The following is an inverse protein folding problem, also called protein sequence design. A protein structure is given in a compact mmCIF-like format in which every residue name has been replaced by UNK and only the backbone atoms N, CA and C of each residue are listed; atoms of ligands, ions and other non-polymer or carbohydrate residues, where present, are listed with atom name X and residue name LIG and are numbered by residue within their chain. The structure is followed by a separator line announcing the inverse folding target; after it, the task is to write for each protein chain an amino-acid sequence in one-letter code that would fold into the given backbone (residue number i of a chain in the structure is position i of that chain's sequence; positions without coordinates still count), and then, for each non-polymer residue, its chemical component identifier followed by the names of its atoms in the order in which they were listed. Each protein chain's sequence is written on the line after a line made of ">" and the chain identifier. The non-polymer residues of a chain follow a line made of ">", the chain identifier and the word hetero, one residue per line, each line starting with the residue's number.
data_IF_175049138216
#
_entry.id   IF_175049138216
#
_cell.length_a   1.000
_cell.length_b   1.000
_cell.length_c   1.000
_cell.angle_alpha   90.00
_cell.angle_beta   90.00
_cell.angle_gamma   90.00
#
_symmetry.space_group_name_H-M   'P 1'
#
loop_
_entity.id
_entity.type
_entity.pdbx_description
1 polymer ?
#
# COMPACT_ATOMS: atom_id res chain seq x y z
N UNK A 1 -32.14 -11.33 4.20
CA UNK A 1 -31.73 -10.69 3.33
C UNK A 1 -32.27 -11.27 2.10
N UNK A 2 -33.01 -10.49 1.09
CA UNK A 2 -33.97 -10.19 -0.10
C UNK A 2 -32.28 -10.35 -1.34
N UNK A 3 -32.95 -12.03 -1.69
CA UNK A 3 -31.66 -12.35 -3.15
C UNK A 3 -31.01 -10.96 -3.86
N UNK A 4 -30.38 -10.77 -3.08
CA UNK A 4 -29.85 -9.31 -4.22
C UNK A 4 -28.36 -10.49 -5.56
N UNK A 5 -29.77 -10.68 -6.78
CA UNK A 5 -28.72 -11.33 -7.83
C UNK A 5 -27.65 -10.26 -8.12
N UNK A 6 -26.57 -10.76 -8.18
CA UNK A 6 -25.33 -10.12 -8.99
C UNK A 6 -25.36 -10.46 -10.32
N UNK A 7 -25.23 -9.92 -10.84
CA UNK A 7 -24.72 -10.37 -12.67
C UNK A 7 -23.72 -9.58 -12.86
N UNK A 8 -23.20 -10.46 -13.53
CA UNK A 8 -21.82 -10.12 -14.32
C UNK A 8 -21.25 -10.46 -15.77
N UNK A 9 -21.02 -9.42 -16.19
CA UNK A 9 -20.70 -9.45 -17.69
C UNK A 9 -19.57 -8.83 -18.07
N UNK A 10 -18.66 -9.49 -19.14
CA UNK A 10 -17.30 -9.04 -20.02
C UNK A 10 -18.04 -8.55 -21.27
N UNK A 11 -17.96 -6.80 -20.58
CA UNK A 11 -18.51 -5.95 -22.13
C UNK A 11 -17.22 -5.47 -22.72
N UNK A 12 -16.35 -5.68 -22.51
CA UNK A 12 -14.91 -5.41 -23.65
C UNK A 12 -13.60 -6.12 -23.11
N UNK A 13 -12.45 -5.65 -23.54
CA UNK A 13 -11.12 -5.86 -23.69
C UNK A 13 -10.33 -4.37 -24.03
N UNK A 14 -8.88 -4.50 -23.55
CA UNK A 14 -8.43 -3.06 -23.94
C UNK A 14 -7.05 -4.44 -23.26
N UNK A 15 -5.46 -3.44 -24.24
CA UNK A 15 -4.31 -3.68 -23.78
C UNK A 15 -3.96 -2.69 -22.85
N UNK A 16 -2.95 -3.43 -21.95
CA UNK A 16 -2.72 -2.08 -21.31
C UNK A 16 -0.83 -2.41 -21.18
N UNK A 17 -0.17 -1.32 -21.36
CA UNK A 17 1.15 -1.59 -20.89
C UNK A 17 1.55 -1.07 -19.79
N UNK A 18 2.06 -2.21 -18.92
CA UNK A 18 2.86 -1.96 -17.67
C UNK A 18 4.16 -2.81 -17.54
N UNK A 19 5.19 -1.94 -17.00
CA UNK A 19 6.42 -2.39 -16.75
C UNK A 19 7.29 -3.02 -17.92
N UNK A 20 6.70 -2.71 -19.26
CA UNK A 20 7.70 -2.88 -20.52
C UNK A 20 6.91 -4.23 -20.92
N UNK A 21 5.80 -4.82 -20.41
CA UNK A 21 5.00 -5.80 -20.94
C UNK A 21 3.51 -5.66 -21.34
N UNK A 22 3.13 -6.11 -22.07
CA UNK A 22 1.49 -6.08 -22.80
C UNK A 22 0.49 -6.96 -22.02
N UNK A 23 -0.38 -6.44 -21.81
CA UNK A 23 -1.41 -7.44 -20.98
C UNK A 23 -2.75 -6.82 -21.30
N UNK A 24 -3.47 -7.71 -21.74
CA UNK A 24 -5.20 -7.98 -21.72
C UNK A 24 -5.52 -7.75 -20.68
N UNK A 25 -6.59 -6.79 -20.32
CA UNK A 25 -7.63 -6.21 -19.61
C UNK A 25 -9.10 -6.54 -20.02
N UNK A 26 -9.46 -7.28 -19.37
CA UNK A 26 -11.48 -7.63 -19.59
C UNK A 26 -12.11 -6.45 -18.81
N UNK A 27 -12.94 -5.78 -19.34
CA UNK A 27 -13.97 -4.77 -18.68
C UNK A 27 -15.02 -5.96 -18.29
N UNK A 28 -15.44 -5.78 -16.82
CA UNK A 28 -16.40 -6.34 -16.61
C UNK A 28 -17.84 -5.76 -15.99
N UNK A 29 -18.98 -5.41 -16.69
CA UNK A 29 -19.80 -4.65 -16.38
C UNK A 29 -20.53 -5.21 -14.92
N UNK A 30 -20.92 -5.08 -13.63
CA UNK A 30 -21.78 -5.68 -12.49
C UNK A 30 -22.73 -5.28 -12.21
N UNK A 31 -23.93 -5.47 -12.14
CA UNK A 31 -25.25 -5.44 -11.57
C UNK A 31 -25.70 -6.19 -10.41
N UNK A 32 -26.06 -5.13 -9.15
CA UNK A 32 -26.48 -6.14 -8.07
C UNK A 32 -27.39 -5.25 -7.42
N UNK A 33 -28.69 -5.35 -7.53
CA UNK A 33 -29.85 -4.49 -7.75
C UNK A 33 -29.97 -3.15 -8.01
N UNK A 34 -30.40 -2.49 -7.48
CA UNK A 34 -29.97 -0.69 -8.31
C UNK A 34 -28.67 -0.51 -8.56
N UNK A 35 -27.60 -1.02 -8.36
CA UNK A 35 -25.78 -0.76 -8.20
C UNK A 35 -25.01 -1.04 -9.47
N UNK A 36 -24.96 -0.26 -10.34
CA UNK A 36 -24.10 -0.71 -11.39
C UNK A 36 -22.60 -0.15 -11.38
N UNK A 37 -21.95 -1.11 -11.69
CA UNK A 37 -20.22 -0.19 -11.70
C UNK A 37 -19.36 -1.05 -12.59
N UNK A 38 -18.14 -0.90 -12.87
CA UNK A 38 -16.79 -1.25 -13.94
C UNK A 38 -16.18 -2.17 -12.96
N UNK A 39 -15.59 -3.18 -13.34
CA UNK A 39 -14.11 -3.86 -12.60
C UNK A 39 -13.36 -4.26 -13.64
N UNK A 40 -12.10 -3.84 -13.63
CA UNK A 40 -10.95 -4.39 -14.67
C UNK A 40 -10.06 -5.73 -13.80
N UNK A 41 -10.22 -6.85 -14.77
CA UNK A 41 -9.36 -8.08 -14.66
C UNK A 41 -8.35 -8.62 -15.75
N UNK A 42 -7.54 -8.95 -15.48
CA UNK A 42 -6.68 -9.52 -16.06
C UNK A 42 -7.04 -11.17 -16.34
N UNK A 43 -6.84 -11.82 -17.64
CA UNK A 43 -7.13 -13.42 -17.49
C UNK A 43 -6.78 -13.94 -16.52
N UNK A 44 -5.57 -13.94 -15.99
CA UNK A 44 -5.05 -14.69 -14.85
C UNK A 44 -5.62 -14.66 -13.42
N UNK A 45 -6.49 -13.53 -13.51
CA UNK A 45 -6.85 -12.94 -12.12
C UNK A 45 -8.65 -14.28 -12.35
N UNK A 46 -8.90 -14.49 -13.43
CA UNK A 46 -10.12 -15.00 -13.40
C UNK A 46 -9.35 -16.57 -13.60
N UNK A 47 -7.92 -17.50 -13.77
CA UNK A 47 -8.00 -18.67 -13.39
C UNK A 47 -7.41 -18.36 -11.13
N UNK A 48 -7.03 -17.47 -10.91
CA UNK A 48 -7.11 -17.67 -9.42
C UNK A 48 -8.04 -17.71 -8.97
N UNK A 49 -9.44 -16.81 -9.43
CA UNK A 49 -10.37 -16.85 -8.39
C UNK A 49 -10.88 -17.98 -8.67
N UNK A 50 -11.14 -19.28 -9.85
CA UNK A 50 -11.36 -20.43 -10.29
C UNK A 50 -10.70 -21.34 -9.41
N UNK A 51 -9.16 -21.14 -8.89
CA UNK A 51 -8.65 -21.92 -7.91
C UNK A 51 -9.31 -21.77 -6.57
N UNK A 52 -9.45 -20.91 -6.51
CA UNK A 52 -9.86 -19.81 -4.86
C UNK A 52 -11.24 -20.89 -4.92
N UNK A 53 -12.56 -20.74 -5.87
CA UNK A 53 -13.67 -21.00 -5.76
C UNK A 53 -13.71 -22.73 -6.10
N UNK A 54 -12.27 -23.41 -6.46
CA UNK A 54 -12.54 -24.54 -6.53
C UNK A 54 -12.16 -25.49 -5.39
N UNK A 55 -11.21 -25.02 -4.42
CA UNK A 55 -11.09 -25.14 -2.86
C UNK A 55 -12.18 -24.64 -1.84
N UNK A 56 -13.44 -24.23 -2.48
CA UNK A 56 -14.31 -24.02 -1.40
C UNK A 56 -15.70 -24.30 -1.74
N UNK A 57 -15.75 -24.94 -2.97
CA UNK A 57 -16.63 -25.73 -3.58
C UNK A 57 -16.03 -26.66 -4.86
N UNK A 58 -16.62 -28.27 -4.39
CA UNK A 58 -16.08 -29.22 -4.33
C UNK A 58 -16.28 -28.95 -6.18
N UNK A 59 -15.36 -29.88 -6.81
CA UNK A 59 -14.78 -29.75 -8.78
C UNK A 59 -16.51 -29.83 -9.33
N UNK A 60 -16.95 -28.51 -9.61
CA UNK A 60 -18.11 -28.47 -10.02
C UNK A 60 -17.65 -27.48 -11.21
N UNK A 61 -16.76 -26.47 -11.46
CA UNK A 61 -16.47 -25.39 -11.93
C UNK A 61 -15.56 -26.12 -13.34
N UNK A 62 -16.03 -25.55 -14.88
CA UNK A 62 -15.31 -25.82 -15.29
C UNK A 62 -14.03 -24.75 -15.51
N UNK A 63 -13.08 -25.02 -16.12
CA UNK A 63 -12.12 -24.75 -15.88
C UNK A 63 -12.09 -23.13 -16.69
N UNK A 64 -11.80 -21.85 -15.70
CA UNK A 64 -12.23 -20.41 -17.02
C UNK A 64 -11.76 -20.15 -18.12
N UNK A 65 -10.95 -21.46 -18.87
CA UNK A 65 -10.83 -21.69 -19.96
C UNK A 65 -10.00 -22.42 -20.06
N UNK A 66 -9.55 -23.59 -20.66
CA UNK A 66 -8.17 -23.89 -20.79
C UNK A 66 -7.32 -23.44 -21.49
N UNK A 67 -6.47 -24.03 -21.44
CA UNK A 67 -5.20 -22.33 -21.61
C UNK A 67 -4.70 -22.84 -23.07
N UNK A 68 -5.74 -23.73 -23.70
CA UNK A 68 -5.69 -24.43 -24.95
C UNK A 68 -5.08 -23.30 -26.11
N UNK A 69 -3.80 -23.48 -27.16
CA UNK A 69 -3.04 -22.61 -27.44
C UNK A 69 -3.76 -22.00 -28.81
N UNK A 70 -4.14 -20.69 -28.38
CA UNK A 70 -5.00 -20.03 -29.08
C UNK A 70 -3.34 -19.38 -29.84
N UNK A 71 -2.63 -19.56 -30.68
CA UNK A 71 -1.92 -19.26 -31.05
C UNK A 71 -1.02 -17.35 -30.64
N UNK A 72 -0.45 -17.58 -29.58
CA UNK A 72 0.68 -16.55 -29.12
C UNK A 72 1.33 -16.20 -30.33
N UNK A 73 1.12 -14.91 -31.43
CA UNK A 73 2.36 -14.24 -32.36
C UNK A 73 3.64 -13.85 -31.33
N UNK A 74 4.54 -14.70 -31.87
CA UNK A 74 5.83 -13.75 -31.16
C UNK A 74 5.78 -12.82 -31.68
N UNK A 75 5.63 -11.36 -30.97
CA UNK A 75 6.05 -10.19 -31.79
C UNK A 75 7.36 -10.03 -31.25
N UNK A 76 8.57 -9.34 -32.35
CA UNK A 76 9.50 -8.68 -32.15
C UNK A 76 9.84 -6.89 -31.95
N UNK A 77 9.83 -6.45 -30.88
CA UNK A 77 9.70 -4.99 -30.92
C UNK A 77 11.37 -4.44 -30.04
N UNK A 78 12.04 -3.53 -30.90
CA UNK A 78 13.18 -3.47 -30.04
C UNK A 78 14.60 -4.20 -29.57
N UNK A 79 14.16 -5.68 -30.61
CA UNK A 79 14.92 -7.00 -30.58
C UNK A 79 14.64 -7.86 -29.02
N UNK A 80 13.64 -7.31 -28.53
CA UNK A 80 12.72 -8.40 -27.30
C UNK A 80 11.57 -9.39 -27.92
N UNK A 81 11.66 -10.50 -27.84
CA UNK A 81 10.76 -11.02 -28.57
C UNK A 81 9.24 -11.26 -26.78
N UNK A 82 8.10 -10.63 -27.79
CA UNK A 82 7.16 -10.81 -26.48
C UNK A 82 5.82 -11.26 -27.27
N UNK A 83 5.22 -12.52 -26.20
CA UNK A 83 3.71 -13.01 -26.36
C UNK A 83 3.03 -12.09 -26.60
N UNK A 84 2.28 -11.87 -27.68
CA UNK A 84 1.48 -10.76 -27.90
C UNK A 84 0.32 -12.12 -27.95
N UNK A 85 -1.12 -11.19 -27.28
CA UNK A 85 -2.11 -11.55 -27.10
C UNK A 85 -2.95 -11.17 -28.50
N UNK A 86 -3.38 -11.57 -29.02
CA UNK A 86 -4.06 -11.58 -30.60
C UNK A 86 -5.46 -11.28 -30.14
N UNK A 87 -5.63 -9.75 -31.01
CA UNK A 87 -7.05 -9.44 -30.63
C UNK A 87 -8.25 -10.72 -30.93
N UNK A 88 -8.10 -11.28 -31.17
CA UNK A 88 -9.05 -12.34 -31.59
C UNK A 88 -9.04 -13.28 -30.70
N UNK A 89 -7.93 -14.06 -30.55
CA UNK A 89 -8.34 -14.79 -28.69
C UNK A 89 -8.54 -13.55 -27.91
N UNK A 90 -8.70 -12.31 -27.60
CA UNK A 90 -8.96 -11.59 -26.80
C UNK A 90 -10.61 -11.43 -26.53
N UNK A 91 -10.92 -11.26 -27.77
CA UNK A 91 -12.78 -11.60 -28.19
C UNK A 91 -13.02 -12.94 -27.82
N UNK A 92 -12.61 -13.86 -28.69
CA UNK A 92 -13.22 -15.39 -28.19
C UNK A 92 -13.12 -15.60 -26.73
N UNK A 93 -12.07 -14.56 -26.08
CA UNK A 93 -12.48 -15.11 -24.30
C UNK A 93 -13.33 -14.20 -23.81
N UNK A 94 -13.69 -13.07 -24.49
CA UNK A 94 -14.89 -12.29 -23.79
C UNK A 94 -16.55 -13.28 -23.26
N UNK A 95 -16.84 -13.91 -24.61
CA UNK A 95 -17.93 -14.59 -23.91
C UNK A 95 -17.58 -15.84 -23.41
N UNK A 96 -16.68 -16.41 -23.69
CA UNK A 96 -16.18 -17.97 -22.25
C UNK A 96 -15.84 -17.08 -21.20
N UNK A 97 -15.68 -16.06 -20.42
CA UNK A 97 -15.14 -15.35 -19.36
C UNK A 97 -16.45 -14.85 -18.60
N UNK A 98 -17.55 -14.08 -19.55
CA UNK A 98 -18.89 -13.92 -19.48
C UNK A 98 -19.76 -15.36 -18.99
N UNK A 99 -19.71 -16.29 -19.54
CA UNK A 99 -20.55 -17.52 -19.03
C UNK A 99 -19.34 -18.29 -18.11
N UNK A 100 -18.36 -18.26 -17.43
CA UNK A 100 -17.83 -18.23 -16.64
C UNK A 100 -18.26 -17.87 -15.27
N UNK A 101 -18.13 -16.11 -15.79
CA UNK A 101 -19.01 -15.24 -14.36
C UNK A 101 -20.24 -15.67 -13.95
N UNK A 102 -20.95 -16.29 -15.19
CA UNK A 102 -23.14 -16.97 -14.94
C UNK A 102 -22.34 -18.09 -13.55
N UNK A 103 -21.46 -18.72 -14.45
CA UNK A 103 -21.70 -20.11 -13.59
C UNK A 103 -20.93 -20.17 -12.24
N UNK A 104 -19.88 -19.36 -12.28
CA UNK A 104 -19.14 -18.60 -10.94
C UNK A 104 -20.02 -18.27 -9.66
N UNK A 105 -21.03 -17.28 -10.30
CA UNK A 105 -22.03 -17.14 -9.37
C UNK A 105 -23.08 -17.69 -9.04
N UNK A 106 -23.42 -18.90 -9.68
CA UNK A 106 -24.85 -19.65 -10.00
C UNK A 106 -23.57 -20.78 -7.91
N UNK A 107 -22.11 -21.15 -8.48
CA UNK A 107 -21.82 -21.64 -7.69
C UNK A 107 -21.20 -20.94 -6.45
N UNK A 108 -20.71 -19.89 -6.27
CA UNK A 108 -20.64 -19.17 -5.33
C UNK A 108 -21.60 -19.03 -4.08
N UNK A 109 -23.40 -18.33 -4.65
CA UNK A 109 -23.88 -18.26 -3.95
C UNK A 109 -24.59 -19.62 -2.70
N UNK A 110 -24.36 -20.54 -3.20
CA UNK A 110 -24.18 -22.01 -2.05
C UNK A 110 -23.09 -21.78 -0.94
N UNK A 111 -21.73 -20.61 -0.76
CA UNK A 111 -21.19 -20.58 0.16
C UNK A 111 -20.97 -19.45 0.18
N UNK A 112 -20.60 -18.75 1.64
CA UNK A 112 -20.57 -17.99 1.95
C UNK A 112 -18.95 -17.45 1.63
N UNK A 113 -17.81 -17.85 1.71
CA UNK A 113 -16.83 -17.90 1.48
C UNK A 113 -16.57 -17.79 -0.27
N UNK A 114 -17.18 -18.47 -0.49
CA UNK A 114 -16.99 -18.30 -2.25
C UNK A 114 -17.59 -16.84 -2.97
N UNK A 115 -18.96 -17.07 -2.02
CA UNK A 115 -19.94 -15.97 -2.25
C UNK A 115 -18.10 -14.70 -2.31
N UNK A 116 -18.14 -14.44 -1.20
CA UNK A 116 -17.22 -13.35 -0.57
C UNK A 116 -15.92 -12.88 -1.32
N UNK A 117 -15.14 -14.18 -1.85
CA UNK A 117 -14.06 -14.32 -2.69
C UNK A 117 -14.74 -14.00 -4.37
N UNK A 118 -15.82 -14.06 -4.91
CA UNK A 118 -16.63 -13.50 -6.03
C UNK A 118 -16.65 -12.09 -5.98
N UNK A 119 -17.10 -11.55 -4.85
CA UNK A 119 -17.48 -9.92 -4.69
C UNK A 119 -16.54 -9.58 -4.65
N UNK A 120 -15.44 -9.87 -4.43
CA UNK A 120 -14.00 -9.57 -3.94
C UNK A 120 -13.54 -9.50 -5.35
N UNK A 121 -13.66 -10.24 -6.13
CA UNK A 121 -13.31 -10.22 -7.60
C UNK A 121 -13.78 -9.47 -8.40
N UNK A 122 -15.07 -9.54 -8.13
CA UNK A 122 -16.04 -8.38 -8.89
C UNK A 122 -16.15 -6.69 -8.40
N UNK A 123 -15.25 -6.91 -7.61
CA UNK A 123 -15.25 -5.07 -6.64
C UNK A 123 -16.37 -4.83 -6.13
N UNK A 124 -16.84 -5.41 -5.86
CA UNK A 124 -18.44 -5.12 -4.87
C UNK A 124 -17.61 -4.42 -3.66
N UNK A 125 -16.63 -4.55 -2.72
CA UNK A 125 -16.15 -3.60 -2.12
C UNK A 125 -15.47 -2.36 -2.93
N UNK A 126 -15.08 -1.96 -4.07
CA UNK A 126 -14.93 -0.91 -4.25
C UNK A 126 -16.13 -0.06 -4.68
N UNK A 127 -17.20 -1.03 -5.49
CA UNK A 127 -18.57 -0.36 -6.01
C UNK A 127 -19.16 0.10 -4.52
N UNK A 128 -19.70 -0.44 -3.68
CA UNK A 128 -20.43 -0.23 -2.55
C UNK A 128 -19.80 0.43 -1.58
N UNK A 129 -18.65 1.11 -1.76
CA UNK A 129 -18.03 2.42 -1.33
C UNK A 129 -17.09 2.00 0.34
N UNK A 130 -16.34 0.92 0.10
CA UNK A 130 -15.26 0.79 0.65
C UNK A 130 -14.04 1.14 0.44
N UNK A 131 -14.66 2.41 0.35
CA UNK A 131 -13.51 3.89 -0.19
C UNK A 131 -12.39 3.44 0.23
N UNK A 132 -11.52 3.03 -0.93
CA UNK A 132 -10.30 3.33 -1.03
C UNK A 132 -9.54 4.95 -0.79
N UNK A 133 -9.11 4.63 -0.13
CA UNK A 133 -8.45 6.61 0.78
C UNK A 133 -7.16 6.75 -0.46
N UNK A 134 -7.53 7.59 -1.58
CA UNK A 134 -6.05 7.85 -2.30
C UNK A 134 -5.02 8.55 -1.45
N UNK A 135 -4.04 8.06 -1.95
CA UNK A 135 -2.86 7.95 -0.93
C UNK A 135 -2.26 9.98 -0.91
N UNK A 136 -3.05 10.74 -2.09
CA UNK A 136 -2.83 12.12 -1.88
C UNK A 136 -3.57 12.86 -0.77
N UNK A 137 -4.98 11.75 -0.03
CA UNK A 137 -5.71 12.30 0.52
C UNK A 137 -5.35 11.90 2.13
N UNK A 138 -4.69 10.83 1.70
CA UNK A 138 -3.64 10.55 2.99
C UNK A 138 -3.26 11.67 4.35
N UNK A 139 -2.62 12.33 3.94
CA UNK A 139 -1.98 13.60 4.63
C UNK A 139 -2.82 14.86 5.54
N UNK A 140 -4.38 13.97 4.94
CA UNK A 140 -5.45 15.20 5.29
C UNK A 140 -6.52 14.28 6.00
N UNK A 141 -6.61 12.96 6.02
CA UNK A 141 -7.18 12.21 6.03
C UNK A 141 -6.92 11.27 7.62
N UNK A 142 -5.81 11.61 8.20
CA UNK A 142 -4.73 10.60 9.41
C UNK A 142 -4.51 12.09 10.23
N UNK A 143 -4.50 11.93 11.45
CA UNK A 143 -4.09 12.68 12.43
C UNK A 143 -2.94 11.46 13.40
N UNK A 144 -2.07 12.24 14.60
CA UNK A 144 -1.57 11.97 15.44
C UNK A 144 -1.69 10.75 16.61
N UNK A 145 -1.61 9.41 16.41
CA UNK A 145 -1.78 8.12 16.87
C UNK A 145 -2.73 7.25 16.25
N UNK A 146 -3.11 7.75 14.92
CA UNK A 146 -3.27 6.81 13.91
C UNK A 146 -2.06 5.99 13.40
N UNK A 147 -2.86 4.56 12.94
CA UNK A 147 -2.00 3.33 12.81
C UNK A 147 -2.09 2.94 11.39
N UNK A 148 -0.46 2.93 11.07
CA UNK A 148 -0.37 2.23 9.08
C UNK A 148 -0.05 1.14 9.17
N UNK A 149 -0.81 0.47 8.62
CA UNK A 149 -0.68 -1.24 8.33
C UNK A 149 0.35 -1.49 7.15
N UNK A 150 1.20 -2.40 6.72
CA UNK A 150 1.83 -2.98 5.56
C UNK A 150 1.48 -4.15 5.29
N UNK A 151 1.61 -4.91 4.12
CA UNK A 151 1.79 -6.21 3.74
C UNK A 151 2.83 -5.72 2.94
N UNK A 152 4.02 -5.98 3.10
CA UNK A 152 5.15 -6.48 2.21
C UNK A 152 5.20 -7.50 1.36
N UNK A 153 6.17 -6.78 -0.17
CA UNK A 153 6.06 -8.11 -1.06
C UNK A 153 7.17 -9.68 -0.42
N UNK A 154 8.00 -8.90 0.41
CA UNK A 154 9.19 -9.78 1.05
C UNK A 154 8.99 -10.81 1.32
N UNK A 155 9.77 -12.24 1.30
CA UNK A 155 9.79 -13.43 1.56
C UNK A 155 9.62 -13.67 2.74
N UNK A 156 10.35 -12.80 3.83
CA UNK A 156 10.61 -12.50 5.33
C UNK A 156 9.05 -12.38 5.87
N UNK A 157 8.69 -11.05 5.53
CA UNK A 157 7.62 -10.98 5.82
C UNK A 157 6.49 -11.90 5.66
N UNK A 158 6.74 -13.03 4.51
CA UNK A 158 5.50 -13.99 4.72
C UNK A 158 5.77 -15.20 5.40
N UNK A 159 7.07 -15.07 6.44
CA UNK A 159 7.16 -15.77 7.35
C UNK A 159 6.49 -14.85 8.58
N UNK A 160 6.40 -13.86 8.99
CA UNK A 160 5.88 -13.40 9.85
C UNK A 160 4.19 -13.11 10.11
N UNK A 161 4.06 -13.22 8.76
CA UNK A 161 2.24 -13.20 8.31
C UNK A 161 1.71 -14.72 8.52
N UNK A 162 2.62 -15.77 8.79
CA UNK A 162 2.25 -17.48 8.49
C UNK A 162 2.22 -17.32 10.54
N UNK A 163 3.30 -16.90 10.86
CA UNK A 163 3.21 -16.75 12.49
C UNK A 163 2.25 -16.06 13.40
N UNK A 164 1.67 -15.28 12.45
CA UNK A 164 0.93 -14.33 13.26
C UNK A 164 -0.22 -14.55 13.11
N UNK A 165 -0.60 -15.04 11.83
CA UNK A 165 -2.27 -15.50 11.43
C UNK A 165 -3.04 -14.19 10.42
N UNK A 166 -1.76 -12.75 10.35
CA UNK A 166 -2.44 -11.56 9.95
C UNK A 166 -1.83 -11.39 8.61
N UNK A 167 -2.82 -11.20 7.75
CA UNK A 167 -2.28 -10.66 6.70
C UNK A 167 -1.38 -9.31 6.72
N UNK A 168 -1.23 -8.69 7.78
CA UNK A 168 -0.28 -7.52 8.39
C UNK A 168 1.13 -8.32 8.41
N UNK A 169 2.25 -7.66 8.22
CA UNK A 169 3.65 -7.53 8.94
C UNK A 169 4.79 -6.80 9.06
N UNK A 170 3.72 -4.95 8.61
CA UNK A 170 4.82 -3.77 9.51
C UNK A 170 3.64 -3.20 9.66
N UNK A 171 3.94 -2.27 10.37
CA UNK A 171 2.81 -1.74 11.34
C UNK A 171 3.84 0.03 11.50
N UNK A 172 3.52 0.93 11.56
CA UNK A 172 3.79 2.44 11.81
C UNK A 172 2.81 3.22 12.31
N UNK A 173 3.08 4.47 12.84
CA UNK A 173 2.07 5.36 13.58
C UNK A 173 2.09 6.45 12.80
N UNK A 174 1.35 7.41 12.28
CA UNK A 174 1.38 8.74 12.09
C UNK A 174 1.65 9.42 13.39
N UNK A 175 2.21 10.62 13.43
CA UNK A 175 3.04 11.83 13.73
C UNK A 175 3.07 12.91 13.41
N UNK A 176 2.70 13.42 14.49
CA UNK A 176 2.70 15.14 13.97
C UNK A 176 4.21 16.13 13.99
N UNK A 177 4.60 16.80 13.29
CA UNK A 177 5.67 17.41 13.41
C UNK A 177 5.08 18.48 14.42
N UNK A 178 6.03 18.19 15.92
CA UNK A 178 5.67 19.87 16.42
C UNK A 178 6.04 21.10 15.98
N UNK A 179 6.97 21.25 14.97
CA UNK A 179 7.29 22.22 14.63
C UNK A 179 5.98 23.03 13.45
N UNK A 180 5.54 22.00 12.35
CA UNK A 180 4.43 22.18 11.54
C UNK A 180 3.92 21.06 12.02
N UNK A 181 2.45 21.13 12.38
CA UNK A 181 1.50 20.23 12.77
C UNK A 181 0.57 19.52 11.64
N UNK A 182 0.65 20.40 10.87
CA UNK A 182 0.08 20.07 9.28
C UNK A 182 0.61 19.20 8.49
N UNK A 183 1.86 19.03 8.82
CA UNK A 183 2.79 17.98 7.86
C UNK A 183 2.87 16.30 8.97
N UNK A 184 1.76 15.26 8.66
CA UNK A 184 2.20 14.31 8.54
C UNK A 184 3.05 13.52 8.16
N UNK A 185 3.58 13.11 9.40
CA UNK A 185 4.97 12.23 9.99
C UNK A 185 4.43 10.69 9.57
N UNK A 186 5.50 9.56 9.98
CA UNK A 186 5.44 8.51 9.95
C UNK A 186 6.67 7.85 11.09
N UNK A 187 6.25 7.44 11.98
CA UNK A 187 7.16 6.76 13.02
C UNK A 187 7.37 4.95 12.77
N UNK A 188 8.19 4.41 12.44
CA UNK A 188 8.46 3.16 12.11
C UNK A 188 9.98 2.93 12.28
N UNK A 189 10.03 1.29 12.59
CA UNK A 189 11.24 0.61 12.80
C UNK A 189 11.64 0.12 11.66
N UNK A 190 12.38 0.01 11.18
CA UNK A 190 13.00 -0.74 10.01
C UNK A 190 13.92 -1.68 10.09
N UNK A 191 15.09 -2.01 9.02
CA UNK A 191 15.77 -2.22 9.32
C UNK A 191 17.16 -1.76 8.96
N UNK A 192 16.68 -0.35 8.46
CA UNK A 192 17.49 0.84 8.82
C UNK A 192 17.73 1.63 9.97
N UNK A 193 16.80 1.03 11.30
CA UNK A 193 16.76 1.81 12.54
C UNK A 193 15.18 2.44 12.37
N UNK A 194 14.80 2.94 13.51
CA UNK A 194 13.40 3.76 13.68
C UNK A 194 13.79 5.19 12.99
N UNK A 195 12.79 5.73 12.37
CA UNK A 195 12.62 6.82 11.53
C UNK A 195 11.38 7.51 12.00
N UNK A 196 11.90 8.88 11.36
CA UNK A 196 10.35 9.41 11.33
C UNK A 196 10.26 10.71 9.85
N UNK A 197 9.71 9.66 9.24
CA UNK A 197 9.73 10.10 7.84
C UNK A 197 8.27 11.06 6.86
N UNK A 198 8.36 12.20 6.37
CA UNK A 198 7.41 12.36 5.49
C UNK A 198 6.00 11.02 4.90
N UNK A 199 4.68 11.20 5.54
CA UNK A 199 3.91 10.09 5.57
C UNK A 199 3.40 9.73 4.23
N UNK A 200 3.07 10.39 3.41
CA UNK A 200 2.80 10.21 1.92
C UNK A 200 4.35 9.76 0.74
N UNK A 201 5.32 10.27 0.97
CA UNK A 201 6.04 10.04 0.16
C UNK A 201 6.47 8.47 0.77
N UNK A 202 6.58 8.39 2.26
CA UNK A 202 7.01 7.07 2.44
C UNK A 202 6.07 6.06 2.44
N UNK A 203 4.68 6.23 1.79
CA UNK A 203 3.82 5.23 1.86
C UNK A 203 3.56 5.20 0.35
N UNK A 204 3.95 6.12 -0.62
CA UNK A 204 4.78 5.81 -2.02
C UNK A 204 5.32 4.40 -2.24
N UNK A 205 7.03 5.10 -1.19
CA UNK A 205 7.87 4.49 -1.56
C UNK A 205 8.05 3.12 -1.35
N UNK A 206 7.17 2.39 -0.06
CA UNK A 206 6.97 1.06 0.27
C UNK A 206 6.65 0.26 -0.68
N UNK A 207 7.34 -1.40 -0.84
CA UNK A 207 7.02 -1.75 -1.61
C UNK A 207 5.93 -2.67 -1.25
N UNK A 208 4.82 -2.16 -0.94
CA UNK A 208 3.25 -3.13 -0.12
C UNK A 208 2.85 -3.91 -1.51
N UNK A 209 2.13 -4.77 -1.06
CA UNK A 209 0.98 -5.50 -1.78
C UNK A 209 -0.19 -4.66 -1.59
N UNK A 210 -0.27 -4.48 0.12
CA UNK A 210 -1.36 -3.50 0.32
C UNK A 210 -1.03 -2.36 1.62
N UNK A 211 -1.64 -1.69 1.77
CA UNK A 211 -1.52 -0.60 2.73
C UNK A 211 -2.72 -0.16 3.68
N UNK A 212 -3.05 -0.05 4.75
CA UNK A 212 -4.37 0.21 5.27
C UNK A 212 -4.02 1.31 6.53
N UNK A 213 -5.26 1.73 6.81
CA UNK A 213 -5.19 2.83 7.77
C UNK A 213 -5.98 2.29 8.92
N UNK A 214 -6.07 2.87 10.17
CA UNK A 214 -6.85 2.97 11.51
C UNK A 214 -6.59 3.97 11.90
N UNK A 215 -8.24 4.64 11.97
CA UNK A 215 -7.88 5.85 12.48
C UNK A 215 -8.54 6.15 14.13
N UNK A 216 -7.40 6.83 15.62
CA UNK A 216 -7.86 6.95 16.82
C UNK A 216 -8.85 7.71 16.87
N UNK A 217 -9.64 7.07 17.99
CA UNK A 217 -10.92 7.79 18.01
C UNK A 217 -10.77 7.69 19.88
N UNK A 218 -10.34 9.07 20.11
CA UNK A 218 -9.82 9.01 21.67
C UNK A 218 -10.36 10.89 22.09
N UNK A 219 -10.34 11.28 23.29
CA UNK A 219 -10.22 12.62 23.70
C UNK A 219 -8.41 12.56 24.44
N UNK A 220 -7.79 11.58 24.61
CA UNK A 220 -5.95 12.15 25.12
C UNK A 220 -5.72 12.98 23.99
N UNK A 221 -4.52 13.53 25.07
CA UNK A 221 -3.53 14.53 24.63
C UNK A 221 -2.30 13.50 24.27
N UNK A 222 -2.22 13.69 22.77
CA UNK A 222 -1.27 13.01 21.73
C UNK A 222 -0.18 13.60 21.73
N UNK A 223 0.18 14.72 22.54
CA UNK A 223 1.83 15.05 22.41
C UNK A 223 2.71 14.38 23.10
N UNK A 224 2.53 13.52 23.76
CA UNK A 224 3.65 12.73 24.01
C UNK A 224 3.81 11.67 23.71
N UNK A 225 3.13 11.45 22.57
CA UNK A 225 3.61 10.23 21.26
C UNK A 225 4.20 11.49 20.42
N UNK A 226 4.36 12.37 20.37
CA UNK A 226 4.93 13.52 19.56
C UNK A 226 6.39 13.47 20.03
N UNK A 227 6.76 13.72 21.02
CA UNK A 227 8.01 14.10 22.36
C UNK A 227 8.10 12.72 21.91
N UNK A 228 7.86 11.74 21.93
CA UNK A 228 8.88 10.38 22.11
C UNK A 228 8.89 9.93 20.42
N UNK A 229 8.23 10.43 19.70
CA UNK A 229 8.78 10.16 18.10
C UNK A 229 10.44 10.76 17.90
N UNK A 230 10.16 12.22 18.35
CA UNK A 230 11.57 13.37 17.94
C UNK A 230 12.36 12.30 19.18
N UNK A 231 12.22 11.81 19.99
CA UNK A 231 13.41 11.18 20.98
C UNK A 231 13.79 9.76 20.73
N UNK A 232 13.09 9.06 20.09
CA UNK A 232 12.90 7.55 19.59
C UNK A 232 13.92 7.59 17.76
N UNK A 233 13.95 8.81 16.91
CA UNK A 233 13.99 8.85 15.98
C UNK A 233 15.87 8.42 16.07
N UNK A 234 16.04 7.58 14.81
CA UNK A 234 17.60 7.42 14.41
C UNK A 234 18.09 6.10 15.79
N UNK A 235 17.24 6.22 16.77
CA UNK A 235 17.75 4.40 17.58
C UNK A 235 17.98 3.41 16.69
N UNK A 236 18.53 2.30 17.35
CA UNK A 236 18.74 0.74 16.30
C UNK A 236 17.18 -0.19 16.44
N UNK A 237 17.46 -0.89 14.95
CA UNK A 237 16.48 -1.45 14.68
C UNK A 237 16.77 -2.54 15.89
N UNK A 238 15.68 -3.15 16.87
CA UNK A 238 15.39 -4.04 17.28
C UNK A 238 15.45 -5.54 16.96
N UNK A 239 15.77 -6.17 15.66
CA UNK A 239 15.74 -7.85 15.58
C UNK A 239 16.40 -8.58 15.40
N UNK A 240 16.29 -9.44 16.85
CA UNK A 240 17.30 -10.73 16.62
C UNK A 240 16.67 -12.03 15.95
N UNK A 241 16.86 -12.65 14.84
CA UNK A 241 16.31 -13.48 14.09
C UNK A 241 15.98 -14.65 15.39
N UNK A 242 16.38 -14.72 16.58
CA UNK A 242 15.96 -15.43 17.60
C UNK A 242 14.98 -15.22 18.26
N UNK A 243 14.33 -13.96 18.32
CA UNK A 243 13.02 -13.62 18.48
C UNK A 243 11.80 -14.28 17.70
N UNK A 244 12.27 -14.32 16.63
CA UNK A 244 11.38 -15.04 15.88
C UNK A 244 11.16 -16.74 15.77
N UNK A 245 12.31 -16.77 16.26
CA UNK A 245 12.20 -18.37 16.72
C UNK A 245 11.92 -19.05 18.22
N UNK A 246 11.76 -18.37 19.04
CA UNK A 246 11.45 -18.07 20.13
C UNK A 246 9.62 -18.03 20.48
N UNK A 247 9.14 -16.84 19.25
CA UNK A 247 8.04 -16.69 18.98
C UNK A 247 7.36 -17.86 18.54
N UNK A 248 8.10 -18.95 17.49
CA UNK A 248 7.56 -20.10 17.06
C UNK A 248 7.25 -21.49 17.94
N UNK A 249 8.75 -21.26 19.25
CA UNK A 249 8.27 -22.02 20.41
C UNK A 249 6.93 -22.09 21.20
N UNK A 250 6.73 -20.53 21.72
CA UNK A 250 5.47 -20.26 22.62
C UNK A 250 4.34 -20.24 21.76
N UNK A 251 4.16 -20.64 20.53
CA UNK A 251 2.81 -20.84 19.63
C UNK A 251 2.76 -22.37 19.61
N UNK A 252 3.90 -23.41 19.55
CA UNK A 252 3.45 -24.76 19.54
C UNK A 252 2.99 -24.76 20.55
N UNK A 253 3.77 -24.00 22.06
CA UNK A 253 3.15 -24.23 23.56
C UNK A 253 1.39 -23.94 23.85
N UNK A 254 0.98 -22.88 22.23
CA UNK A 254 -0.34 -23.01 23.44
C UNK A 254 -1.61 -23.30 21.79
N UNK A 255 -1.06 -24.35 21.14
CA UNK A 255 -2.39 -24.77 20.78
C UNK A 255 -3.62 -25.46 21.06
N UNK A 256 -4.71 -24.59 21.06
CA UNK A 256 -6.03 -24.78 21.55
C UNK A 256 -6.28 -24.40 23.02
N UNK A 257 -6.43 -23.01 23.26
CA UNK A 257 -7.67 -22.33 24.14
C UNK A 257 -8.22 -21.24 23.44
N UNK A 258 -9.42 -21.23 23.23
CA UNK A 258 -10.33 -19.53 23.21
C UNK A 258 -10.09 -19.45 24.51
N UNK A 259 -10.09 -18.31 25.06
CA UNK A 259 -10.39 -17.86 26.12
C UNK A 259 -12.45 -17.78 26.83
N UNK A 260 -12.72 -18.57 27.22
CA UNK A 260 -14.23 -18.30 27.71
C UNK A 260 -13.65 -17.36 28.87
N UNK A 261 -13.76 -16.56 28.85
CA UNK A 261 -14.27 -15.24 30.26
C UNK A 261 -15.15 -15.60 30.84
N UNK A 262 -15.46 -16.24 31.47
CA UNK A 262 -16.41 -16.60 32.74
C UNK A 262 -15.78 -17.13 33.72
N UNK A 263 -15.09 -16.71 34.60
CA UNK A 263 -15.17 -16.58 36.38
C UNK A 263 -14.07 -15.59 36.56
N UNK A 264 -14.55 -14.91 37.60
CA UNK A 264 -13.29 -14.26 38.31
C UNK A 264 -12.92 -14.75 39.12
N UNK A 265 -11.26 -14.31 38.91
CA UNK A 265 -10.18 -14.11 39.25
C UNK A 265 -9.65 -14.00 40.02
N UNK A 266 -9.04 -14.47 41.41
CA UNK A 266 -8.78 -13.55 42.73
C UNK A 266 -7.44 -13.20 42.01
N UNK A 267 -7.39 -11.48 42.92
CA UNK A 267 -5.93 -11.12 42.46
C UNK A 267 -4.88 -11.67 43.33
N UNK A 268 -4.14 -11.72 42.27
CA UNK A 268 -2.42 -12.18 42.73
C UNK A 268 -1.61 -11.47 43.74
N UNK A 269 -0.68 -12.07 44.53
CA UNK A 269 -0.23 -11.28 46.00
C UNK A 269 0.48 -10.37 45.22
N UNK A 270 0.76 -8.75 45.85
CA UNK A 270 1.43 -7.48 45.18
C UNK A 270 2.72 -8.46 45.63
N UNK A 271 4.00 -8.65 44.89
CA UNK A 271 4.86 -8.84 44.05
C UNK A 271 5.53 -7.69 43.77
N UNK A 272 6.29 -6.53 44.71
CA UNK A 272 7.32 -5.69 44.79
C UNK A 272 8.25 -5.80 43.14
N UNK A 273 8.16 -4.51 42.58
CA UNK A 273 8.98 -4.60 41.30
C UNK A 273 10.13 -4.71 41.11
N UNK A 274 10.19 -5.77 40.51
CA UNK A 274 11.13 -6.61 40.17
C UNK A 274 11.69 -6.10 38.77
N UNK A 275 12.44 -5.24 38.39
CA UNK A 275 13.31 -4.48 37.29
C UNK A 275 12.68 -5.28 35.60
N UNK A 276 12.26 -4.26 34.90
CA UNK A 276 12.83 -4.28 33.60
C UNK A 276 13.92 -4.36 33.57
N UNK A 277 14.65 -5.88 32.93
CA UNK A 277 16.04 -5.53 32.25
C UNK A 277 16.27 -6.46 32.40
N UNK A 278 16.62 -7.75 31.33
CA UNK A 278 17.39 -9.06 31.27
C UNK A 278 17.82 -9.58 29.28
N UNK A 279 17.09 -8.83 28.34
CA UNK A 279 17.16 -9.66 27.32
C UNK A 279 17.28 -8.27 26.21
N UNK A 280 17.75 -7.02 26.42
CA UNK A 280 18.04 -5.96 25.83
C UNK A 280 19.65 -5.50 26.18
N UNK A 281 20.75 -5.79 25.28
CA UNK A 281 22.26 -5.66 25.31
C UNK A 281 23.08 -6.14 26.98
N UNK A 282 23.99 -6.76 25.86
CA UNK A 282 25.28 -7.50 26.78
C UNK A 282 25.63 -5.79 27.79
N UNK A 283 26.62 -5.76 28.54
CA UNK A 283 26.91 -4.69 29.04
C UNK A 283 27.79 -4.25 27.77
N UNK A 284 27.73 -3.16 27.25
CA UNK A 284 29.15 -2.94 26.71
C UNK A 284 29.83 -1.75 27.55
N UNK A 285 31.00 -2.02 28.06
CA UNK A 285 31.39 -1.12 28.83
C UNK A 285 31.85 -0.15 28.46
N UNK A 286 32.09 1.18 29.02
CA UNK A 286 32.33 2.19 29.01
C UNK A 286 30.89 3.09 28.86
N UNK A 287 30.64 3.39 29.91
CA UNK A 287 29.52 4.95 30.07
C UNK A 287 28.69 5.58 29.49
N UNK A 288 28.16 5.32 28.36
CA UNK A 288 26.51 5.93 27.12
C UNK A 288 25.77 4.67 27.57
N UNK A 289 24.50 4.82 28.25
CA UNK A 289 23.68 4.31 27.96
C UNK A 289 23.17 3.90 26.48
N UNK A 290 23.07 2.52 25.65
CA UNK A 290 23.36 2.61 24.73
C UNK A 290 21.70 2.78 24.62
N UNK A 291 21.20 3.28 23.28
CA UNK A 291 19.80 3.41 22.98
C UNK A 291 19.32 2.53 22.89
N UNK A 292 17.89 2.64 23.48
CA UNK A 292 16.79 0.89 23.03
C UNK A 292 16.89 0.38 21.76
N UNK A 293 17.17 -0.49 21.22
CA UNK A 293 16.73 -0.75 20.19
C UNK A 293 14.89 -1.28 20.22
N UNK A 294 14.12 -1.08 19.02
CA UNK A 294 13.16 -1.25 18.65
C UNK A 294 12.41 -1.98 17.30
N UNK A 295 11.54 -3.36 17.71
CA UNK A 295 11.01 -3.58 16.46
C UNK A 295 9.93 -3.03 15.84
N UNK A 296 9.34 -3.35 14.79
CA UNK A 296 8.32 -2.27 14.11
C UNK A 296 7.00 -2.26 15.02
N UNK A 297 6.26 -3.41 15.79
CA UNK A 297 5.23 -3.42 16.54
C UNK A 297 5.10 -2.95 18.06
N UNK A 298 6.92 -2.97 18.71
CA UNK A 298 6.98 -2.90 19.56
C UNK A 298 7.18 -0.97 19.55
N UNK A 299 8.03 -0.44 18.66
CA UNK A 299 8.09 0.60 18.69
C UNK A 299 6.56 1.41 18.62
N UNK A 300 5.32 1.58 17.92
CA UNK A 300 4.15 1.46 18.07
C UNK A 300 3.66 1.12 18.94
N UNK A 301 3.64 -0.11 19.79
CA UNK A 301 2.87 0.04 20.82
C UNK A 301 3.35 0.59 22.05
N UNK A 302 4.07 1.03 21.90
CA UNK A 302 5.44 1.72 23.26
C UNK A 302 4.95 2.88 23.26
N UNK A 303 5.04 3.86 21.98
CA UNK A 303 4.33 4.92 21.63
C UNK A 303 2.79 5.58 21.96
N UNK A 304 2.05 3.81 21.84
CA UNK A 304 0.37 4.11 21.94
C UNK A 304 0.66 4.05 23.59
N UNK A 305 1.47 3.97 24.17
CA UNK A 305 1.04 3.72 25.54
C UNK A 305 1.43 4.68 26.76
N UNK A 306 2.80 5.27 26.00
CA UNK A 306 3.16 6.76 26.13
C UNK A 306 1.88 7.96 26.28
N UNK A 307 1.08 7.49 24.95
CA UNK A 307 0.05 8.82 25.10
C UNK A 307 -1.39 8.06 25.54
N UNK A 308 -1.10 7.08 26.86
CA UNK A 308 -2.26 6.61 27.36
C UNK A 308 -3.68 6.01 26.42
N UNK A 309 -3.10 5.53 25.20
CA UNK A 309 -3.97 5.11 24.08
C UNK A 309 -3.68 3.07 24.59
N UNK A 310 -2.75 2.76 24.97
CA UNK A 310 -2.95 1.01 25.27
C UNK A 310 -2.38 0.94 26.72
N UNK A 311 -3.07 -0.55 27.29
CA UNK A 311 -2.63 -0.64 28.55
C UNK A 311 -1.01 -0.88 28.51
N UNK A 312 -1.22 0.21 30.11
CA UNK A 312 0.54 0.11 30.29
C UNK A 312 1.00 -1.52 30.93
N UNK A 313 0.05 -2.31 30.89
CA UNK A 313 0.35 -3.23 31.86
C UNK A 313 0.73 -4.71 31.12
N UNK A 314 0.61 -4.37 29.41
CA UNK A 314 1.34 -5.45 28.64
C UNK A 314 2.24 -5.24 28.05
N UNK A 315 3.26 -5.75 28.03
CA UNK A 315 4.75 -5.39 28.05
C UNK A 315 4.73 -5.16 26.25
N UNK A 316 5.20 -3.99 25.73
CA UNK A 316 5.72 -3.65 24.29
C UNK A 316 6.13 -4.78 23.53
N UNK A 317 6.82 -5.61 23.62
CA UNK A 317 7.19 -7.03 23.24
C UNK A 317 6.08 -8.25 23.10
N UNK A 318 4.65 -7.74 23.39
CA UNK A 318 3.77 -8.67 22.90
C UNK A 318 2.80 -8.53 21.98
N UNK A 319 3.28 -6.85 21.55
CA UNK A 319 2.53 -6.63 20.26
C UNK A 319 3.50 -7.12 19.04
N UNK A 320 2.76 -7.51 18.09
CA UNK A 320 3.16 -7.74 16.91
C UNK A 320 2.19 -7.28 15.65
N UNK A 321 2.56 -6.86 14.10
CA UNK A 321 1.73 -6.18 13.54
C UNK A 321 0.42 -6.55 13.36
N UNK A 322 0.23 -7.98 13.17
CA UNK A 322 -1.18 -8.20 12.99
C UNK A 322 -2.11 -7.82 14.35
N UNK A 323 -1.50 -7.56 15.73
CA UNK A 323 -2.14 -7.20 17.36
C UNK A 323 -3.05 -6.08 16.18
N UNK A 324 -2.47 -5.25 15.35
CA UNK A 324 -3.07 -3.88 15.00
C UNK A 324 -3.95 -3.85 14.40
N UNK A 325 -4.10 -5.37 14.04
CA UNK A 325 -5.56 -5.50 12.88
C UNK A 325 -6.89 -5.14 13.32
N UNK A 326 -7.88 -4.90 12.50
CA UNK A 326 -9.49 -5.03 13.14
C UNK A 326 -9.66 -6.18 14.11
N UNK A 327 -10.13 -5.83 15.15
CA UNK A 327 -10.81 -7.07 16.37
C UNK A 327 -9.53 -7.65 17.41
N UNK A 328 -8.31 -7.29 17.11
CA UNK A 328 -7.38 -8.04 17.85
C UNK A 328 -6.96 -7.01 18.75
N UNK A 329 -7.07 -5.42 18.50
CA UNK A 329 -6.43 -4.25 19.35
C UNK A 329 -7.17 -3.93 20.34
N UNK A 330 -8.66 -4.13 20.44
CA UNK A 330 -9.86 -3.22 20.91
C UNK A 330 -9.38 -3.78 22.66
N UNK A 331 -9.19 -5.26 22.95
CA UNK A 331 -9.20 -5.78 23.93
C UNK A 331 -8.07 -5.16 25.01
N UNK A 332 -6.97 -4.72 24.43
CA UNK A 332 -5.78 -3.70 24.95
C UNK A 332 -5.79 -2.71 24.62
N UNK A 333 -6.86 -1.52 24.22
CA UNK A 333 -7.03 -0.24 24.41
C UNK A 333 -7.65 -0.10 26.02
N UNK A 334 -7.24 1.46 26.00
CA UNK A 334 -7.93 2.17 27.65
C UNK A 334 -9.03 2.89 27.53
N UNK A 335 -9.95 2.66 28.53
CA UNK A 335 -11.22 3.26 28.58
C UNK A 335 -11.29 4.06 27.74
N UNK A 336 -12.62 4.61 26.70
CA UNK A 336 -12.72 5.34 26.07
C UNK A 336 -11.95 5.61 24.73
N UNK A 337 -11.43 4.78 24.37
CA UNK A 337 -10.23 4.88 23.23
C UNK A 337 -11.12 3.73 22.34
N UNK A 338 -11.30 3.79 21.10
CA UNK A 338 -11.44 2.94 20.08
C UNK A 338 -10.57 3.16 18.74
N UNK A 339 -10.29 2.17 18.03
CA UNK A 339 -9.79 2.74 16.61
C UNK A 339 -10.87 2.04 15.62
N UNK A 340 -11.12 3.29 14.95
CA UNK A 340 -11.93 2.96 13.11
C UNK A 340 -11.68 1.29 12.77
N UNK A 341 -12.84 1.42 11.41
CA UNK A 341 -12.33 0.08 10.70
C UNK A 341 -11.00 0.32 10.05
N UNK A 342 -10.46 -1.12 9.53
CA UNK A 342 -9.01 -0.75 8.45
C UNK A 342 -9.88 -0.08 7.08
N UNK A 343 -9.25 1.15 6.54
CA UNK A 343 -9.03 2.01 5.32
C UNK A 343 -8.04 1.64 4.30
N UNK A 344 -8.29 0.71 3.58
CA UNK A 344 -7.51 0.46 2.38
C UNK A 344 -6.60 2.09 1.67
N UNK A 345 -5.47 2.22 1.71
CA UNK A 345 -5.06 3.34 1.25
C UNK A 345 -4.40 2.67 -0.83
N UNK A 346 -4.86 3.55 -1.30
CA UNK A 346 -4.86 3.31 -2.73
C UNK A 346 -3.84 3.77 -2.95
N UNK A 347 -2.61 3.52 -3.16
CA UNK A 347 -0.95 3.75 -3.38
C UNK A 347 -0.53 3.74 -5.24
N UNK A 348 -1.62 3.25 -5.89
CA UNK A 348 -1.73 3.56 -7.03
C UNK A 348 -1.86 4.84 -7.73
N UNK A 349 -0.67 5.58 -8.24
CA UNK A 349 -0.41 6.86 -8.88
C UNK A 349 -1.28 7.38 -9.38
N UNK A 350 -2.45 7.69 -9.47
CA UNK A 350 -3.85 7.95 -10.55
C UNK A 350 -2.67 8.71 -11.70
N UNK A 351 -2.66 7.75 -12.54
CA UNK A 351 -1.97 9.00 -13.27
C UNK A 351 -3.22 9.26 -14.49
N UNK A 352 -3.95 10.58 -13.83
CA UNK A 352 -5.29 11.01 -14.79
C UNK A 352 -5.13 12.41 -14.36
N UNK A 353 -4.50 13.04 -15.35
CA UNK A 353 -4.88 14.84 -15.29
C UNK A 353 -4.49 15.25 -16.59
N UNK A 354 -3.55 14.69 -17.62
CA UNK A 354 -2.62 15.08 -18.85
C UNK A 354 -3.56 14.61 -20.07
N UNK A 355 -4.24 13.60 -20.24
CA UNK A 355 -5.14 13.35 -21.30
C UNK A 355 -6.49 13.22 -21.79
N UNK A 356 -6.97 13.96 -20.79
CA UNK A 356 -8.76 14.59 -21.37
C UNK A 356 -8.48 15.76 -22.00
N UNK A 357 -7.01 16.74 -21.57
CA UNK A 357 -7.31 17.94 -22.10
C UNK A 357 -6.70 17.99 -23.85
N UNK A 358 -5.48 17.15 -23.48
CA UNK A 358 -5.34 15.75 -24.69
C UNK A 358 -6.04 15.83 -25.87
N UNK A 359 -7.09 14.88 -25.63
CA UNK A 359 -8.42 14.25 -26.90
C UNK A 359 -9.37 16.16 -27.38
N UNK A 360 -9.71 17.03 -25.96
CA UNK A 360 -9.93 17.79 -26.19
C UNK A 360 -9.48 19.24 -27.56
N UNK A 361 -8.31 19.45 -27.22
CA UNK A 361 -7.62 20.16 -28.18
C UNK A 361 -7.08 19.42 -29.28
N UNK A 362 -7.47 17.65 -29.38
CA UNK A 362 -7.36 17.53 -30.94
C UNK A 362 -8.45 17.28 -31.58
N UNK A 363 -9.90 18.05 -31.16
CA UNK A 363 -11.05 18.09 -31.88
C UNK A 363 -11.02 19.80 -32.28
N UNK A 364 -10.16 20.20 -33.03
CA UNK A 364 -10.43 21.49 -33.95
C UNK A 364 -11.43 21.37 -35.20
N UNK A 365 -12.57 22.08 -35.67
CA UNK A 365 -12.91 22.20 -36.29
C UNK A 365 -12.86 21.73 -37.62
N UNK A 366 -12.70 20.19 -38.31
CA UNK A 366 -12.51 20.14 -39.71
C UNK A 366 -13.62 20.55 -40.75
N UNK A 367 -12.61 21.65 -41.24
CA UNK A 367 -12.90 22.38 -42.72
C UNK A 367 -13.21 22.15 -43.83
N UNK A 368 -14.35 21.47 -44.42
CA UNK A 368 -14.52 20.53 -45.51
C UNK A 368 -13.77 20.67 -46.69
N UNK A 369 -12.97 19.43 -47.50
CA UNK A 369 -12.76 19.44 -48.56
C UNK A 369 -13.64 19.98 -49.82
N UNK A 370 -14.05 20.88 -50.25
CA UNK A 370 -14.37 21.32 -51.40
C UNK A 370 -13.52 22.75 -51.32
N UNK A 371 -12.95 23.48 -51.78
CA UNK A 371 -12.51 24.50 -52.93
C UNK A 371 -11.02 24.53 -52.47
N UNK A 372 -10.76 23.40 -53.67
CA UNK A 372 -8.86 24.02 -54.49
C UNK A 372 -8.93 23.06 -55.97
N UNK A 373 -9.29 23.51 -56.84
CA UNK A 373 -9.32 23.27 -58.15
C UNK A 373 -9.34 24.83 -58.89
N UNK A 374 -8.06 24.91 -59.67
CA UNK A 374 -7.66 26.34 -60.32
C UNK A 374 -6.94 27.08 -59.08
N UNK A 375 -5.51 27.30 -58.90
CA UNK A 375 -5.19 28.02 -60.24
C UNK A 375 -3.65 26.89 -60.63
N UNK A 376 -3.67 26.93 -61.94
CA UNK A 376 -2.83 25.80 -63.07
C UNK A 376 -1.32 27.45 -63.41
N UNK A 377 0.15 26.69 -63.92
CA UNK A 377 0.92 27.26 -64.08
C UNK A 377 1.73 28.41 -63.51
N UNK A 378 3.33 27.69 -63.16
CA UNK A 378 4.33 28.04 -64.68
C UNK A 378 6.05 27.72 -64.06
N UNK A 379 6.83 26.69 -63.79
CA UNK A 379 7.33 26.50 -64.92
C UNK A 379 9.31 26.33 -64.30
N UNK A 380 9.38 24.80 -64.79
CA UNK A 380 11.02 24.73 -65.30
C UNK A 380 11.77 25.15 -64.58
N UNK A 381 12.75 24.31 -64.33
CA UNK A 381 13.88 24.28 -65.06
C UNK A 381 14.75 22.58 -63.21
N UNK A 382 15.76 21.51 -63.83
CA UNK A 382 16.78 21.22 -63.17
C UNK A 382 17.85 21.53 -63.21
N UNK A 383 18.64 21.04 -62.06
CA UNK A 383 19.91 21.07 -61.99
C UNK A 383 20.62 20.48 -61.22
N UNK A 384 21.56 19.71 -61.65
CA UNK A 384 22.95 18.65 -61.31
C UNK A 384 23.10 19.37 -59.59
N UNK A 385 23.78 18.32 -59.15
CA UNK A 385 24.75 18.54 -57.92
C UNK A 385 26.29 18.49 -58.47
N UNK A 386 27.38 18.70 -58.21
CA UNK A 386 28.28 18.60 -58.18
C UNK A 386 28.94 18.51 -56.28
N UNK A 387 29.84 17.80 -56.98
CA UNK A 387 30.82 16.81 -55.55
C UNK A 387 31.37 18.03 -54.52
N UNK A 388 31.65 16.75 -53.39
CA UNK A 388 32.50 17.29 -52.09
C UNK A 388 33.63 17.53 -52.58
N UNK A 389 34.63 18.20 -51.57
CA UNK A 389 35.62 17.33 -50.71
C UNK A 389 35.54 17.30 -49.06
N UNK A 390 36.36 16.73 -48.36
CA UNK A 390 36.62 16.27 -47.16
C UNK A 390 37.79 17.28 -46.87
N UNK A 391 37.69 17.26 -45.23
CA UNK A 391 38.69 17.02 -44.58
C UNK A 391 38.16 16.88 -42.81
N UNK A 392 39.37 16.31 -42.70
CA UNK A 392 39.23 15.86 -41.12
C UNK A 392 39.21 16.95 -39.76
N UNK A 393 38.28 16.64 -38.40
CA UNK A 393 39.32 17.06 -37.34
C UNK A 393 38.31 16.18 -36.27
N UNK A 394 39.85 15.94 -35.37
CA UNK A 394 40.14 14.61 -34.09
C UNK A 394 38.70 15.41 -32.80
N UNK A 395 38.23 14.02 -32.05
CA UNK A 395 37.71 13.79 -31.10
C UNK A 395 37.86 14.96 -29.96
N UNK A 396 36.94 15.37 -29.26
CA UNK A 396 37.10 15.13 -27.81
C UNK A 396 36.17 15.32 -27.13
N UNK A 397 36.14 14.02 -26.02
CA UNK A 397 34.61 13.13 -25.24
C UNK A 397 34.66 14.00 -24.22
N UNK A 398 33.28 14.80 -23.55
CA UNK A 398 33.27 15.08 -22.46
C UNK A 398 31.85 15.24 -21.96
N UNK A 399 31.32 14.03 -20.75
CA UNK A 399 29.85 14.58 -19.89
C UNK A 399 30.27 12.72 -19.23
N UNK A 400 30.46 13.17 -17.69
CA UNK A 400 29.69 13.38 -16.67
C UNK A 400 30.58 13.85 -15.56
N UNK A 401 30.17 14.88 -14.99
CA UNK A 401 30.64 14.67 -13.15
C UNK A 401 29.61 14.16 -12.18
N UNK A 402 29.62 13.00 -11.52
CA UNK A 402 28.88 12.37 -10.53
C UNK A 402 28.22 13.33 -9.42
N UNK A 403 27.32 13.71 -9.59
CA UNK A 403 26.81 14.27 -7.86
C UNK A 403 26.84 13.34 -6.67
N UNK A 404 27.62 13.97 -5.85
CA UNK A 404 27.55 13.58 -4.18
C UNK A 404 28.05 15.35 -3.67
N UNK A 405 27.71 15.20 -2.61
CA UNK A 405 27.61 16.53 -1.53
C UNK A 405 26.31 17.83 -2.11
N UNK A 406 25.72 17.26 -0.65
CA UNK A 406 25.01 18.24 -0.06
C UNK A 406 24.80 17.97 1.05
N UNK A 407 26.36 19.00 2.02
CA UNK A 407 25.86 19.09 3.16
C UNK A 407 25.97 20.14 4.00
N UNK A 408 25.59 20.82 4.77
CA UNK A 408 25.47 21.63 5.38
C UNK A 408 25.63 23.20 5.58
N UNK A 409 24.14 23.83 6.27
CA UNK A 409 23.97 25.01 6.09
C UNK A 409 24.00 25.32 7.67
N UNK A 410 24.84 26.29 8.00
CA UNK A 410 25.72 26.69 9.34
C UNK A 410 24.68 27.50 9.73
N UNK A 411 24.55 27.53 11.37
CA UNK A 411 23.15 28.67 12.37
C UNK A 411 23.94 30.07 12.27
N UNK A 412 22.58 30.52 12.33
CA UNK A 412 23.02 32.12 12.66
C UNK A 412 22.80 32.19 14.03
N UNK A 413 23.93 33.17 14.49
CA UNK A 413 24.09 33.58 16.01
C UNK A 413 23.16 35.06 15.82
N UNK A 414 23.15 35.02 17.14
CA UNK A 414 22.78 36.37 17.94
C UNK A 414 22.47 37.44 17.21
N UNK A 415 21.81 38.90 17.61
CA UNK A 415 21.44 39.93 18.22
C UNK A 415 21.00 40.17 19.54
N UNK A 416 21.06 41.00 20.38
CA UNK A 416 20.84 40.85 22.30
C UNK A 416 19.66 42.03 22.46
N UNK A 417 19.77 41.70 23.74
CA UNK A 417 18.83 42.45 24.77
C UNK A 417 17.26 43.20 24.67
N UNK A 418 16.57 42.90 24.93
CA UNK A 418 15.46 43.94 25.86
C UNK A 418 14.95 43.80 27.01
N UNK A 419 15.56 44.38 28.05
CA UNK A 419 15.17 44.24 29.29
C UNK A 419 13.80 44.25 29.63
N UNK A 420 12.96 43.45 30.57
CA UNK A 420 11.99 43.52 31.79
C UNK A 420 11.25 44.91 31.90
N UNK A 421 10.08 44.73 31.70
CA UNK A 421 8.42 45.87 32.26
C UNK A 421 8.01 44.74 32.69
N UNK A 422 7.32 44.58 34.42
CA UNK A 422 6.20 44.36 34.77
C UNK A 422 6.21 46.29 35.54
N UNK A 423 4.93 46.37 35.84
CA UNK A 423 3.78 46.02 36.06
C UNK A 423 2.24 46.07 35.67
N UNK A 424 1.29 45.77 35.99
CA UNK A 424 0.46 45.99 37.53
C UNK A 424 -0.86 45.39 37.21
N UNK A 425 -1.27 45.06 38.00
CA UNK A 425 -2.54 44.19 38.56
C UNK A 425 -3.68 45.93 38.48
N UNK A 426 -4.95 45.44 38.34
CA UNK A 426 -6.28 45.63 38.99
C UNK A 426 -6.90 45.19 38.69
#
# INVERSE_FOLDING_TARGET
>A
MEDTIVEAEVVGWRRRFAERREHVVYEILVRGGELVWRVERRYSEFATLDAQLGKLVSPGLPPACTRAALSYGVQTRLGQRYVACGAAVAGARESSLTDYLAKATNVASRSSGAWCALLTFLGAAQALGVTQLPVRKLGHAVGCGDIVLFKSRERVSSLQRCVTGSPWDHVALVVESRVTPALKLLLEATSDGVGVVALVARVRAYDADRVAVRRLQSDADLDAISKFAEQADGTAYGFGIAALLDGLSYRAARSFQSPQISKPLSPPPRRESVACSAYCAKPAHDGERAKPAYFCSQLTAKALQIGGILRGDVPADYFWPGTFASGRLEPLLEAGVSYGPEVLVDTRVLEVATSANRALAARGPRLSTRHRRAVSEEAIRPMTPPRTPTTHRTLVAHSSPSYAAYRAIPPIESCPDFAKAEPNRA
#
